data_IF_467224727379
#
_entry.id   IF_467224727379
#
_cell.length_a   1.000
_cell.length_b   1.000
_cell.length_c   1.000
_cell.angle_alpha   90.00
_cell.angle_beta   90.00
_cell.angle_gamma   90.00
#
_symmetry.space_group_name_H-M   'P 1'
#
loop_
_entity.id
_entity.type
_entity.pdbx_description
1 polymer ?
#
# COMPACT_ATOMS: atom_id res chain seq x y z
N UNK A 1 0.70 0.82 21.17
CA UNK A 1 0.09 -0.47 19.97
C UNK A 1 1.31 -0.43 19.04
N UNK A 2 1.89 -1.46 18.28
CA UNK A 2 2.33 -1.40 17.38
C UNK A 2 1.13 -1.16 16.27
N UNK A 3 1.63 -0.83 14.92
CA UNK A 3 0.94 -0.20 13.39
C UNK A 3 0.07 -2.32 13.10
N UNK A 4 -1.04 -1.98 12.52
CA UNK A 4 -1.33 -2.88 11.93
C UNK A 4 -2.55 -2.89 10.94
N UNK A 5 -2.48 -3.88 9.82
CA UNK A 5 -3.96 -3.66 9.34
C UNK A 5 -4.28 -5.24 9.08
N UNK A 6 -5.57 -4.87 8.44
CA UNK A 6 -6.02 -6.60 8.60
C UNK A 6 -6.61 -6.34 6.68
N UNK A 7 -6.55 -7.67 5.88
CA UNK A 7 -7.04 -8.07 4.77
C UNK A 7 -7.61 -9.24 5.13
N UNK A 8 -9.39 -9.34 5.24
CA UNK A 8 -9.68 -10.15 5.12
C UNK A 8 -10.86 -10.84 4.10
N UNK A 9 -10.16 -10.98 3.19
CA UNK A 9 -10.24 -11.20 2.12
C UNK A 9 -9.52 -12.81 1.46
N UNK A 10 -9.64 -13.60 0.44
CA UNK A 10 -8.52 -14.07 -0.32
C UNK A 10 -8.02 -13.77 -1.13
N UNK A 11 -7.07 -13.79 -2.17
CA UNK A 11 -6.43 -13.52 -3.17
C UNK A 11 -7.13 -13.91 -4.33
N UNK A 12 -8.03 -14.76 -4.27
CA UNK A 12 -9.10 -14.35 -5.62
C UNK A 12 -10.34 -13.39 -5.29
N UNK A 13 -10.57 -12.74 -4.04
CA UNK A 13 -11.66 -11.78 -3.93
C UNK A 13 -10.52 -10.56 -4.18
N UNK A 14 -9.61 -10.88 -4.22
CA UNK A 14 -8.74 -9.14 -3.74
C UNK A 14 -8.93 -9.05 -5.25
N UNK A 15 -8.40 -10.18 -6.36
CA UNK A 15 -7.88 -9.79 -7.70
C UNK A 15 -9.45 -9.58 -8.24
N UNK A 16 -10.90 -9.86 -8.26
CA UNK A 16 -11.75 -9.65 -8.82
C UNK A 16 -12.06 -7.98 -8.16
N UNK A 17 -11.73 -8.32 -6.87
CA UNK A 17 -12.63 -6.13 -6.45
C UNK A 17 -11.86 -5.10 -6.90
N UNK A 18 -10.45 -5.70 -7.11
CA UNK A 18 -9.70 -4.38 -7.70
C UNK A 18 -8.92 -4.45 -8.75
N UNK A 19 -9.64 -5.43 -9.15
CA UNK A 19 -9.21 -5.79 -10.88
C UNK A 19 -7.25 -6.08 -11.45
N UNK A 20 -7.17 -7.27 -10.54
CA UNK A 20 -5.99 -7.83 -10.70
C UNK A 20 -6.29 -9.26 -11.11
N UNK A 21 -5.12 -9.97 -11.75
CA UNK A 21 -4.99 -11.21 -11.98
C UNK A 21 -4.27 -11.60 -10.33
N UNK A 22 -4.35 -12.73 -10.29
CA UNK A 22 -3.75 -13.38 -8.28
C UNK A 22 -2.39 -13.81 -8.62
N UNK A 23 -2.01 -14.42 -10.17
CA UNK A 23 -0.47 -14.20 -10.09
C UNK A 23 0.01 -15.78 -9.48
N UNK A 24 -1.15 -16.53 -9.06
CA UNK A 24 -0.25 -17.55 -8.55
C UNK A 24 -0.55 -17.27 -6.51
N UNK A 25 -0.72 -16.09 -6.00
CA UNK A 25 -1.03 -15.46 -4.87
C UNK A 25 -1.72 -16.65 -4.51
N UNK A 26 -1.83 -17.08 -2.99
CA UNK A 26 -2.46 -18.00 -2.08
C UNK A 26 -2.98 -17.36 -0.93
N UNK A 27 -3.02 -16.35 -0.80
CA UNK A 27 -3.29 -15.45 0.55
C UNK A 27 -4.59 -15.62 0.74
N UNK A 28 -4.96 -16.13 2.19
CA UNK A 28 -6.21 -16.53 2.61
C UNK A 28 -6.75 -15.54 3.51
N UNK A 29 -6.45 -14.35 4.04
CA UNK A 29 -6.58 -13.18 4.88
C UNK A 29 -6.15 -13.40 6.02
N UNK A 30 -6.27 -12.31 6.53
CA UNK A 30 -5.21 -12.01 7.50
C UNK A 30 -5.13 -10.73 8.77
N UNK A 31 -4.39 -10.94 9.40
CA UNK A 31 -3.77 -9.47 10.42
C UNK A 31 -2.23 -9.46 9.46
N UNK A 32 -1.91 -8.36 9.62
CA UNK A 32 -0.84 -7.70 8.88
C UNK A 32 0.21 -6.89 9.85
N UNK A 33 1.11 -7.30 10.52
CA UNK A 33 1.72 -6.23 11.19
C UNK A 33 3.28 -6.08 10.18
N UNK A 34 3.94 -4.98 11.39
CA UNK A 34 5.61 -5.02 10.13
C UNK A 34 5.98 -5.75 10.32
N UNK A 35 7.29 -6.81 8.99
CA UNK A 35 7.61 -7.86 9.14
C UNK A 35 6.87 -8.77 8.67
N UNK A 36 5.38 -8.18 8.38
CA UNK A 36 4.46 -9.64 7.98
C UNK A 36 4.34 -9.84 6.84
N UNK A 37 4.00 -10.82 6.01
CA UNK A 37 3.42 -10.75 4.23
C UNK A 37 2.42 -10.36 4.11
N UNK A 38 2.36 -9.58 2.96
CA UNK A 38 0.70 -9.39 2.33
C UNK A 38 0.86 -9.22 1.07
N UNK A 39 -0.25 -9.75 0.67
CA UNK A 39 -0.46 -9.14 -1.32
C UNK A 39 -0.41 -7.68 -1.52
N UNK A 40 0.54 -7.32 -2.48
CA UNK A 40 -0.15 -5.99 -3.01
C UNK A 40 0.03 -5.90 -4.26
N UNK A 41 -1.02 -5.19 -4.91
CA UNK A 41 -1.06 -5.24 -6.78
C UNK A 41 -0.11 -4.09 -7.26
N UNK A 42 0.70 -4.78 -7.78
CA UNK A 42 1.67 -4.47 -9.29
C UNK A 42 1.11 -4.35 -10.12
N UNK A 43 1.73 -3.54 -11.05
CA UNK A 43 1.58 -3.23 -12.47
C UNK A 43 3.02 -3.51 -13.48
N UNK A 44 2.83 -4.27 -14.39
CA UNK A 44 3.88 -4.28 -14.84
C UNK A 44 3.20 -4.30 -16.85
N UNK A 45 4.19 -3.86 -17.56
CA UNK A 45 3.79 -3.87 -19.32
C UNK A 45 2.97 -5.27 -19.57
N UNK A 46 3.41 -6.39 -19.14
CA UNK A 46 3.42 -7.52 -19.74
C UNK A 46 2.24 -8.44 -19.26
N UNK A 47 1.72 -8.28 -17.61
CA UNK A 47 1.06 -8.65 -16.97
C UNK A 47 -0.19 -7.93 -16.93
N UNK A 48 0.15 -6.58 -16.92
CA UNK A 48 -0.81 -5.73 -16.34
C UNK A 48 -0.76 -5.50 -14.55
N UNK A 49 -2.03 -5.51 -13.85
CA UNK A 49 -2.44 -5.58 -12.56
C UNK A 49 -2.00 -7.08 -11.61
N UNK A 50 -1.35 -7.06 -11.27
CA UNK A 50 -1.17 -8.63 -10.70
C UNK A 50 -0.64 -8.18 -9.02
N UNK A 51 -1.07 -9.50 -8.48
CA UNK A 51 -0.90 -9.72 -6.83
C UNK A 51 0.75 -10.07 -6.99
N UNK A 52 1.23 -9.49 -5.64
CA UNK A 52 2.91 -9.92 -5.51
C UNK A 52 2.94 -9.96 -3.57
N UNK A 53 3.16 -11.16 -3.41
CA UNK A 53 3.57 -11.00 -1.98
C UNK A 53 4.71 -10.26 -1.82
N UNK A 54 4.51 -9.31 -0.27
CA UNK A 54 5.80 -8.61 -0.16
C UNK A 54 5.48 -8.08 1.42
N UNK A 55 6.56 -8.01 1.81
CA UNK A 55 6.89 -7.71 3.34
C UNK A 55 6.28 -6.70 3.57
N UNK A 56 5.51 -6.29 4.64
CA UNK A 56 5.03 -4.72 5.14
C UNK A 56 6.26 -3.87 5.89
N UNK A 57 6.29 -3.11 5.57
CA UNK A 57 7.74 -2.73 6.10
C UNK A 57 9.21 -2.44 5.45
N UNK A 58 9.61 -1.58 5.02
CA UNK A 58 10.99 -1.22 3.66
C UNK A 58 12.23 -1.43 5.16
N UNK A 59 13.45 -1.76 4.30
CA UNK A 59 14.58 -1.69 5.23
C UNK A 59 14.70 -0.53 5.34
N UNK A 60 15.52 0.03 6.52
CA UNK A 60 16.16 1.42 7.11
C UNK A 60 16.58 1.90 6.27
N UNK A 61 17.00 2.66 5.76
CA UNK A 61 18.38 3.76 5.48
C UNK A 61 19.49 3.49 6.36
N UNK A 62 20.51 3.35 6.38
CA UNK A 62 21.81 2.50 7.01
C UNK A 62 22.18 2.75 8.26
N UNK A 63 21.41 4.10 9.03
CA UNK A 63 21.45 4.43 10.33
C UNK A 63 20.05 4.00 10.73
N UNK A 64 19.07 3.52 9.96
CA UNK A 64 17.81 3.18 10.85
C UNK A 64 18.00 1.98 11.68
N UNK A 65 17.27 1.59 12.14
CA UNK A 65 17.39 -0.09 13.12
C UNK A 65 15.70 -0.60 13.05
N UNK A 66 14.76 0.38 12.50
CA UNK A 66 13.51 -0.66 12.55
C UNK A 66 12.75 -0.19 11.01
N UNK A 67 12.15 -1.36 10.67
CA UNK A 67 11.48 -1.49 9.46
C UNK A 67 10.67 0.03 8.93
N UNK A 68 10.55 0.39 8.14
CA UNK A 68 9.96 1.45 7.62
C UNK A 68 8.57 1.15 6.97
N UNK A 69 7.34 0.88 7.47
CA UNK A 69 6.10 0.65 7.06
C UNK A 69 5.04 1.73 6.58
N UNK A 70 5.77 3.11 6.70
CA UNK A 70 4.66 4.08 5.96
C UNK A 70 5.57 5.27 5.14
N UNK A 71 4.99 5.31 4.36
CA UNK A 71 5.82 7.23 4.00
C UNK A 71 4.76 7.88 4.59
N UNK A 72 5.29 9.12 4.90
CA UNK A 72 4.66 10.50 5.52
C UNK A 72 4.99 11.26 4.87
N UNK A 73 6.15 11.52 4.33
CA UNK A 73 6.23 12.67 3.91
C UNK A 73 7.09 12.26 2.21
N UNK A 74 6.41 12.68 1.31
CA UNK A 74 6.54 12.40 -0.17
C UNK A 74 7.85 12.69 -0.34
N UNK A 75 8.19 14.14 0.24
CA UNK A 75 9.69 15.34 -0.39
C UNK A 75 11.06 14.43 0.82
N UNK A 76 11.30 13.19 1.49
CA UNK A 76 11.94 12.41 2.08
C UNK A 76 12.66 12.38 1.14
N UNK A 77 14.18 12.26 1.11
CA UNK A 77 15.44 11.69 0.10
C UNK A 77 15.26 10.50 0.12
N UNK A 78 15.04 10.02 0.96
CA UNK A 78 14.55 8.42 1.51
C UNK A 78 13.81 7.76 0.42
N UNK A 79 12.35 8.02 -0.12
CA UNK A 79 11.49 8.65 -0.57
C UNK A 79 11.15 8.73 -2.00
N UNK A 80 11.30 9.36 -2.31
CA UNK A 80 11.46 10.97 -4.07
C UNK A 80 11.91 9.59 -4.72
N UNK A 81 12.82 9.03 -5.05
CA UNK A 81 13.04 8.26 -5.99
C UNK A 81 12.18 7.34 -6.44
N UNK A 82 11.41 6.47 -5.25
CA UNK A 82 10.58 5.24 -5.35
C UNK A 82 9.19 5.89 -5.55
N UNK A 83 9.02 7.30 -5.28
CA UNK A 83 7.76 7.77 -5.31
C UNK A 83 7.43 8.25 -7.13
N UNK A 84 9.01 8.79 -7.29
CA UNK A 84 8.55 9.44 -9.15
C UNK A 84 8.64 8.12 -9.75
N UNK A 85 8.99 7.07 -9.63
CA UNK A 85 9.26 5.72 -10.62
C UNK A 85 7.89 4.99 -10.43
N UNK A 86 6.95 5.11 -11.14
CA UNK A 86 5.37 4.04 -11.02
C UNK A 86 5.66 2.89 -11.43
N UNK A 87 6.86 2.03 -12.14
CA UNK A 87 6.80 0.67 -11.34
C UNK A 87 6.66 0.79 -10.14
N UNK A 88 7.70 1.34 -9.05
CA UNK A 88 7.48 1.39 -7.89
C UNK A 88 6.28 1.22 -6.64
N UNK A 89 5.32 1.75 -7.69
CA UNK A 89 4.07 1.93 -6.64
C UNK A 89 2.82 0.71 -7.05
N UNK A 90 1.94 0.10 -6.19
CA UNK A 90 1.14 -0.68 -5.54
C UNK A 90 -0.18 -0.14 -5.22
N UNK A 91 -1.39 -0.78 -5.55
CA UNK A 91 -1.78 -0.70 -4.34
C UNK A 91 -2.00 -1.73 -2.89
N UNK A 92 -2.68 -1.40 -2.07
CA UNK A 92 -1.96 -2.39 -0.92
C UNK A 92 -4.06 -2.57 -0.54
N UNK A 93 -4.46 -3.70 -1.08
CA UNK A 93 -5.63 -4.37 -0.33
C UNK A 93 -5.94 -4.10 1.19
N UNK A 94 -6.79 -3.89 1.54
CA UNK A 94 -6.95 -3.50 3.19
C UNK A 94 -8.36 -3.64 3.47
N UNK A 95 -8.91 -4.39 4.72
CA UNK A 95 -10.44 -4.42 5.23
C UNK A 95 -10.18 -3.57 6.07
N UNK A 96 -9.78 -3.19 7.09
CA UNK A 96 -9.49 -2.93 8.65
C UNK A 96 -8.01 -2.43 8.89
N UNK A 97 -8.01 -1.41 9.32
CA UNK A 97 -6.42 -0.14 9.37
C UNK A 97 -6.94 0.00 11.25
N UNK A 98 -5.74 -0.30 11.82
CA UNK A 98 -5.12 0.07 12.95
C UNK A 98 -5.22 1.58 13.38
N UNK A 99 -6.12 2.05 14.18
CA UNK A 99 -5.61 3.85 14.19
C UNK A 99 -6.20 3.64 16.27
N UNK A 100 -5.15 3.55 16.74
CA UNK A 100 -4.49 3.87 18.34
C UNK A 100 -5.57 1.94 18.69
N UNK A 101 -6.69 2.38 19.53
CA UNK A 101 -6.93 0.78 19.83
C UNK A 101 -8.28 0.74 19.23
N UNK A 102 -8.27 1.46 18.18
CA UNK A 102 -9.73 1.59 16.87
C UNK A 102 -9.69 0.56 15.77
N UNK A 103 -10.17 -0.14 15.14
CA UNK A 103 -10.25 -0.70 13.78
C UNK A 103 -11.08 0.44 12.74
N UNK A 104 -10.81 1.09 11.92
CA UNK A 104 -11.35 1.89 10.58
C UNK A 104 -11.72 0.91 9.51
N UNK A 105 -13.22 0.27 9.13
CA UNK A 105 -12.97 -0.15 8.39
C UNK A 105 -14.45 0.93 7.55
N UNK A 106 -14.72 0.65 6.26
CA UNK A 106 -15.88 0.97 5.20
C UNK A 106 -17.01 -0.16 5.04
N UNK A 107 -17.90 0.11 5.64
CA UNK A 107 -19.31 -0.47 5.73
C UNK A 107 -19.77 -0.58 3.92
N UNK A 108 -19.56 0.37 2.96
CA UNK A 108 -19.86 0.52 1.85
C UNK A 108 -18.68 0.00 1.02
N UNK A 109 -17.76 0.15 1.12
CA UNK A 109 -15.97 -0.76 1.02
C UNK A 109 -15.75 -1.50 1.91
N UNK A 110 -15.88 -2.53 1.59
CA UNK A 110 -15.32 -3.96 2.19
C UNK A 110 -13.98 -4.44 2.00
N UNK A 111 -13.32 -3.93 1.21
CA UNK A 111 -11.93 -3.86 0.64
C UNK A 111 -11.94 -2.52 0.34
N UNK A 112 -10.37 -1.92 0.72
CA UNK A 112 -10.11 -0.70 -0.06
C UNK A 112 -8.87 -0.92 -0.77
N UNK A 113 -8.67 -0.30 -1.39
CA UNK A 113 -7.59 -0.11 -2.01
C UNK A 113 -6.77 1.22 -1.38
N UNK A 114 -5.32 1.05 -0.83
CA UNK A 114 -4.81 1.64 -0.46
C UNK A 114 -3.13 2.43 -1.02
N UNK A 115 -3.27 3.85 -1.33
CA UNK A 115 -1.71 4.37 -2.11
C UNK A 115 -0.42 3.29 -1.39
N UNK A 116 0.48 2.84 -2.21
CA UNK A 116 1.80 2.01 -1.32
C UNK A 116 2.85 1.86 -2.34
N UNK A 117 4.09 2.05 -1.69
CA UNK A 117 4.89 2.06 -3.03
C UNK A 117 6.00 0.61 -2.26
N UNK A 118 6.40 -0.16 -3.53
CA UNK A 118 7.07 -1.24 -3.03
C UNK A 118 8.65 -1.29 -3.36
N UNK A 119 9.69 -1.80 -3.19
CA UNK A 119 10.68 -1.95 -3.01
C UNK A 119 11.23 -3.36 -3.19
N UNK A 120 12.74 -4.03 -4.08
CA UNK A 120 13.40 -4.71 -4.35
C UNK A 120 14.90 -4.73 -3.49
N UNK A 121 14.55 -5.18 -2.27
CA UNK A 121 15.64 -5.16 -1.36
C UNK A 121 16.06 -6.40 -1.16
N UNK A 122 16.90 -7.07 -0.62
CA UNK A 122 16.97 -8.31 0.02
C UNK A 122 16.18 -9.05 0.28
N UNK A 123 14.76 -8.21 1.07
CA UNK A 123 13.66 -9.03 1.30
C UNK A 123 12.75 -7.88 0.20
N UNK A 124 12.11 -8.58 -0.78
CA UNK A 124 11.32 -7.59 -1.62
C UNK A 124 10.10 -7.13 -0.26
N UNK A 125 10.18 -5.81 -0.18
CA UNK A 125 8.99 -5.06 0.85
C UNK A 125 8.25 -4.09 0.37
N UNK A 126 7.22 -3.35 1.04
CA UNK A 126 6.30 -2.08 0.74
C UNK A 126 6.24 -1.34 1.85
N UNK A 127 5.95 -0.43 1.78
CA UNK A 127 5.24 0.40 2.66
C UNK A 127 3.95 1.22 2.07
N UNK A 128 3.28 1.64 3.25
CA UNK A 128 2.14 2.48 3.15
C UNK A 128 1.73 4.19 2.70
N UNK A 129 1.63 4.59 1.71
CA UNK A 129 1.25 6.24 2.29
C UNK A 129 0.48 6.74 3.07
N UNK A 130 0.29 7.11 4.05
CA UNK A 130 -0.26 7.97 4.97
C UNK A 130 -0.26 9.06 5.13
N UNK A 131 -1.06 9.62 5.69
CA UNK A 131 -1.64 11.53 5.86
C UNK A 131 -2.21 11.71 7.05
N UNK A 132 -2.10 12.90 7.67
CA UNK A 132 -2.69 13.73 8.53
C UNK A 132 -1.77 13.10 10.04
N UNK A 133 -1.94 14.16 10.94
CA UNK A 133 -1.29 13.68 12.42
C UNK A 133 -2.10 14.26 13.45
N UNK A 134 -2.12 13.63 14.94
CA UNK A 134 -1.01 12.91 15.11
C UNK A 134 -1.63 11.54 14.83
N UNK A 135 -3.13 11.28 14.19
CA UNK A 135 -3.18 10.01 13.84
C UNK A 135 -3.05 9.61 12.26
N UNK A 136 -2.09 9.11 11.91
CA UNK A 136 -1.78 8.99 10.39
C UNK A 136 -2.93 8.03 9.65
N UNK A 137 -3.62 8.40 8.90
CA UNK A 137 -4.54 7.52 8.37
C UNK A 137 -3.99 6.90 6.65
N UNK A 138 -4.20 6.05 6.32
CA UNK A 138 -3.93 5.68 4.75
C UNK A 138 -4.46 6.44 3.86
N UNK A 139 -3.83 6.26 2.45
CA UNK A 139 -4.36 7.03 1.75
C UNK A 139 -5.16 6.21 1.08
N UNK A 140 -6.46 6.34 1.23
CA UNK A 140 -7.27 5.38 0.04
C UNK A 140 -7.66 6.13 -1.02
N UNK A 141 -7.62 5.07 -1.84
CA UNK A 141 -7.31 5.38 -3.51
C UNK A 141 -9.15 4.76 -3.34
N UNK A 142 -9.57 5.35 -4.97
CA UNK A 142 -11.22 5.28 -5.90
C UNK A 142 -10.55 4.32 -6.72
N UNK A 143 -11.84 3.75 -7.58
CA UNK A 143 -11.02 2.91 -8.91
C UNK A 143 -11.26 3.63 -10.04
N UNK A 144 -11.74 4.70 -9.86
CA UNK A 144 -11.05 5.50 -11.00
C UNK A 144 -10.14 6.28 -10.63
N UNK A 145 -8.93 6.54 -9.90
CA UNK A 145 -7.91 6.91 -9.44
C UNK A 145 -6.91 6.07 -9.55
N UNK A 146 -6.96 5.14 -9.67
CA UNK A 146 -5.74 3.86 -9.66
C UNK A 146 -4.66 3.88 -10.60
N UNK A 147 -5.23 3.69 -11.92
CA UNK A 147 -4.23 4.19 -12.48
C UNK A 147 -3.56 5.48 -12.96
N UNK A 148 -3.92 6.87 -11.82
CA UNK A 148 -3.68 7.99 -11.68
C UNK A 148 -2.38 7.70 -10.40
N UNK A 149 -2.98 6.64 -9.73
CA UNK A 149 -1.43 6.84 -8.93
C UNK A 149 -0.75 5.72 -9.58
N UNK A 150 -1.21 4.49 -10.22
CA UNK A 150 -0.18 3.31 -10.51
C UNK A 150 0.90 4.23 -11.66
N UNK A 151 0.36 4.96 -12.95
CA UNK A 151 1.04 5.31 -13.86
C UNK A 151 1.19 6.62 -14.19
N UNK A 152 0.54 7.65 -13.73
CA UNK A 152 0.83 8.88 -13.27
C UNK A 152 2.21 9.96 -13.18
N UNK A 153 2.47 10.93 -13.63
CA UNK A 153 3.89 11.56 -13.25
C UNK A 153 3.14 12.17 -11.69
N UNK A 154 4.17 11.66 -10.76
CA UNK A 154 4.31 12.07 -9.58
C UNK A 154 3.24 13.32 -9.15
N UNK A 155 3.36 14.30 -9.54
CA UNK A 155 3.14 15.64 -9.42
C UNK A 155 1.37 15.67 -9.76
N UNK A 156 1.00 14.39 -10.45
CA UNK A 156 -0.30 14.10 -10.78
C UNK A 156 -1.13 13.38 -9.57
N UNK A 157 -0.26 12.65 -9.36
CA UNK A 157 -0.44 11.31 -8.08
C UNK A 157 -0.42 12.42 -7.13
N UNK A 158 0.26 13.61 -7.01
CA UNK A 158 0.13 13.67 -5.38
C UNK A 158 -1.03 14.92 -4.98
N UNK A 159 -2.21 14.70 -6.13
CA UNK A 159 -3.34 15.31 -6.29
C UNK A 159 -4.28 14.79 -5.73
N UNK A 160 -3.83 13.26 -5.10
CA UNK A 160 -4.96 12.21 -4.90
C UNK A 160 -4.59 12.42 -3.11
N UNK A 161 -3.29 12.75 -3.03
CA UNK A 161 -2.94 12.52 -1.52
C UNK A 161 -3.33 13.74 -0.93
N UNK A 162 -3.26 15.18 -1.88
CA UNK A 162 -3.75 16.25 -0.83
C UNK A 162 -5.57 16.54 -0.83
N UNK A 163 -6.60 15.72 -1.40
CA UNK A 163 -7.68 15.38 -1.77
C UNK A 163 -7.93 14.70 -0.61
N UNK A 164 -7.44 14.01 -0.25
CA UNK A 164 -7.56 12.65 1.20
C UNK A 164 -6.93 13.62 2.00
N UNK A 165 -6.59 14.66 2.26
CA UNK A 165 -6.50 15.58 3.77
C UNK A 165 -7.89 16.69 4.03
N UNK A 166 -8.76 16.52 2.91
CA UNK A 166 -10.52 17.28 3.00
C UNK A 166 -11.34 16.25 3.42
#
# INVERSE_FOLDING_TARGET
MAPAYRIDASAQQIAKDLGADTDGDVWQGGMVEPGGYAPVIVTTREKGRHLVPRQWGVPPPPRGEHLVPFVRNLDSPFWIGTLRHTQFRCLVPMTHYRKGDSWLTDPAAPLLAVAGIWRDSEIPSFAILTTGTPAPLPVILRPETYDVWLRADIKIARLLIEKSLR
#
